data_IF_674961757612
#
_entry.id   IF_674961757612
#
_cell.length_a   1.000
_cell.length_b   1.000
_cell.length_c   1.000
_cell.angle_alpha   90.00
_cell.angle_beta   90.00
_cell.angle_gamma   90.00
#
_symmetry.space_group_name_H-M   'P 1'
#
loop_
_entity.id
_entity.type
_entity.pdbx_description
1 polymer ?
#
# COMPACT_ATOMS: atom_id res chain seq x y z
N UNK A 1 22.69 18.66 -62.54
CA UNK A 1 22.58 19.66 -61.14
C UNK A 1 23.01 18.77 -60.03
N UNK A 2 23.88 18.80 -59.52
CA UNK A 2 24.44 18.01 -58.58
C UNK A 2 23.88 19.03 -57.10
N UNK A 3 23.00 18.65 -55.85
CA UNK A 3 23.28 19.03 -54.86
C UNK A 3 24.53 18.74 -54.00
N UNK A 4 25.03 20.03 -53.80
CA UNK A 4 26.03 19.95 -53.05
C UNK A 4 26.34 19.57 -51.87
N UNK A 5 27.20 18.03 -52.21
CA UNK A 5 27.57 17.24 -50.29
C UNK A 5 27.75 18.40 -49.01
N UNK A 6 28.33 19.34 -49.34
CA UNK A 6 28.45 20.24 -48.39
C UNK A 6 27.33 21.10 -47.81
N UNK A 7 26.54 21.42 -48.39
CA UNK A 7 25.08 21.97 -48.02
C UNK A 7 24.15 21.02 -47.23
N UNK A 8 24.22 19.78 -48.05
CA UNK A 8 24.02 18.94 -47.13
C UNK A 8 23.94 18.31 -46.04
N UNK A 9 25.86 18.22 -45.59
CA UNK A 9 26.07 18.31 -44.90
C UNK A 9 26.01 19.51 -43.22
N UNK A 10 26.28 21.13 -43.78
CA UNK A 10 26.01 22.19 -43.08
C UNK A 10 24.15 22.01 -42.55
N UNK A 11 22.81 21.31 -43.56
CA UNK A 11 22.14 21.66 -42.94
C UNK A 11 21.64 20.56 -42.28
N UNK A 12 22.48 19.53 -42.30
CA UNK A 12 22.24 18.05 -40.92
C UNK A 12 22.77 18.62 -39.76
N UNK A 13 24.30 19.55 -39.91
CA UNK A 13 24.48 19.82 -38.45
C UNK A 13 23.91 21.35 -38.09
N UNK A 14 23.10 22.07 -38.57
CA UNK A 14 22.58 23.21 -38.28
C UNK A 14 21.03 22.56 -37.57
N UNK A 15 20.20 21.38 -38.14
CA UNK A 15 19.04 20.79 -37.92
C UNK A 15 19.86 19.89 -36.20
N UNK A 16 20.42 18.96 -36.41
CA UNK A 16 21.31 18.66 -35.02
C UNK A 16 21.51 20.01 -34.29
N UNK A 17 21.96 20.51 -34.05
CA UNK A 17 22.28 21.53 -33.36
C UNK A 17 20.63 22.52 -32.76
N UNK A 18 19.86 22.54 -33.30
CA UNK A 18 18.82 23.09 -33.10
C UNK A 18 17.98 21.80 -32.08
N UNK A 19 18.33 20.97 -32.61
CA UNK A 19 17.45 19.76 -31.84
C UNK A 19 18.44 19.00 -30.55
N UNK A 20 19.44 19.43 -30.74
CA UNK A 20 20.43 19.32 -29.21
C UNK A 20 19.94 20.74 -28.68
N UNK A 21 19.94 21.75 -28.61
CA UNK A 21 19.40 23.26 -28.22
C UNK A 21 18.12 22.78 -27.87
N UNK A 22 17.34 22.55 -28.29
CA UNK A 22 15.54 22.06 -27.76
C UNK A 22 15.93 20.98 -26.99
N UNK A 23 16.53 19.68 -27.27
CA UNK A 23 16.08 18.64 -25.82
C UNK A 23 16.88 19.44 -24.46
N UNK A 24 18.25 20.19 -24.24
CA UNK A 24 18.49 20.69 -23.65
C UNK A 24 17.96 21.54 -22.75
N UNK A 25 17.12 22.26 -23.48
CA UNK A 25 15.71 23.46 -23.44
C UNK A 25 14.14 22.39 -22.69
N UNK A 26 14.02 21.53 -23.51
CA UNK A 26 12.70 20.34 -22.71
C UNK A 26 12.98 19.80 -21.71
N UNK A 27 14.63 19.13 -21.41
CA UNK A 27 14.70 18.42 -20.16
C UNK A 27 14.56 18.82 -19.00
N UNK A 28 15.08 20.24 -18.45
CA UNK A 28 14.59 21.22 -17.52
C UNK A 28 13.38 21.78 -17.25
N UNK A 29 12.42 21.69 -18.41
CA UNK A 29 11.12 22.07 -18.45
C UNK A 29 9.87 21.05 -18.39
N UNK A 30 10.79 19.99 -18.50
CA UNK A 30 9.76 18.97 -18.16
C UNK A 30 10.04 18.33 -17.04
N UNK A 31 11.50 18.61 -16.31
CA UNK A 31 11.45 18.26 -14.97
C UNK A 31 10.64 19.32 -14.05
N UNK A 32 10.38 20.65 -14.09
CA UNK A 32 9.30 21.71 -13.53
C UNK A 32 7.99 21.43 -13.59
N UNK A 33 7.53 21.00 -14.90
CA UNK A 33 6.23 20.89 -15.12
C UNK A 33 5.72 19.60 -14.12
N UNK A 34 6.75 17.81 -14.56
CA UNK A 34 6.41 17.20 -13.85
C UNK A 34 6.64 17.49 -12.16
N UNK A 35 7.19 18.34 -11.48
CA UNK A 35 7.52 18.17 -10.70
C UNK A 35 6.39 19.25 -10.09
N UNK A 36 5.89 20.50 -10.65
CA UNK A 36 4.29 20.95 -10.25
C UNK A 36 3.22 20.36 -10.45
N UNK A 37 3.59 19.37 -11.09
CA UNK A 37 2.18 18.44 -10.97
C UNK A 37 2.32 17.38 -10.01
N UNK A 38 3.22 16.57 -9.43
CA UNK A 38 3.54 15.46 -8.69
C UNK A 38 3.09 16.49 -7.46
N UNK A 39 3.74 17.57 -7.23
CA UNK A 39 3.37 18.44 -6.23
C UNK A 39 1.72 18.48 -5.20
N UNK A 40 1.24 19.04 -6.63
CA UNK A 40 -0.31 19.26 -6.40
C UNK A 40 -1.12 17.98 -6.48
N UNK A 41 -0.86 17.19 -7.61
CA UNK A 41 -1.85 15.33 -6.69
C UNK A 41 -1.69 14.52 -5.87
N UNK A 42 -0.34 15.05 -5.49
CA UNK A 42 0.07 13.93 -4.12
C UNK A 42 -0.54 14.23 -2.89
N UNK A 43 -0.87 15.58 -2.62
CA UNK A 43 -1.68 16.10 -1.18
C UNK A 43 -3.06 15.71 -1.19
N UNK A 44 -3.38 15.43 0.20
CA UNK A 44 -4.58 15.31 0.39
C UNK A 44 -5.22 16.05 0.51
N UNK A 45 -5.67 16.59 -0.36
CA UNK A 45 -6.62 17.77 -0.76
C UNK A 45 -7.75 17.14 -1.76
N UNK A 46 -9.02 17.33 -1.31
CA UNK A 46 -10.03 17.44 -2.46
C UNK A 46 -10.04 17.62 -3.76
N UNK A 47 -10.43 16.46 -4.33
CA UNK A 47 -10.17 16.53 -5.42
C UNK A 47 -8.35 15.94 -6.32
N UNK A 48 -7.95 15.73 -5.70
CA UNK A 48 -6.70 14.80 -6.07
C UNK A 48 -7.01 13.67 -5.88
N UNK A 49 -5.75 12.57 -7.15
CA UNK A 49 -5.87 11.29 -6.65
C UNK A 49 -5.25 10.88 -6.06
N UNK A 50 -4.77 11.77 -4.60
CA UNK A 50 -4.01 10.91 -3.73
C UNK A 50 -5.32 10.94 -2.65
N UNK A 51 -5.78 11.69 -2.79
CA UNK A 51 -7.51 12.31 -1.72
C UNK A 51 -8.14 11.12 -2.37
N UNK A 52 -8.66 10.86 -3.19
CA UNK A 52 -9.45 9.69 -3.73
C UNK A 52 -9.28 8.39 -3.40
N UNK A 53 -7.92 8.08 -3.74
CA UNK A 53 -6.91 6.43 -3.13
C UNK A 53 -7.14 6.55 -1.84
N UNK A 54 -6.54 7.89 -1.10
CA UNK A 54 -6.82 7.70 0.73
C UNK A 54 -7.78 7.42 1.13
N UNK A 55 -8.85 7.96 0.66
CA UNK A 55 -10.51 7.75 1.14
C UNK A 55 -10.81 6.00 0.92
N UNK A 56 -10.96 5.69 -0.30
CA UNK A 56 -10.85 4.63 -0.48
C UNK A 56 -9.82 3.87 -1.69
N UNK A 57 -9.02 2.79 -0.95
CA UNK A 57 -8.57 2.07 -1.61
C UNK A 57 -8.49 1.71 -3.01
N UNK A 58 -8.26 1.66 -3.98
CA UNK A 58 -8.86 0.98 -5.74
C UNK A 58 -8.42 -0.28 -5.48
N UNK A 59 -7.68 -1.04 -4.76
CA UNK A 59 -7.03 -2.46 -4.57
C UNK A 59 -7.42 -3.12 -3.27
N UNK A 60 -8.01 -4.21 -3.35
CA UNK A 60 -8.22 -5.43 -2.87
C UNK A 60 -6.46 -5.16 -1.52
N UNK A 61 -7.10 -5.21 -0.24
CA UNK A 61 -6.11 -5.46 0.68
C UNK A 61 -6.06 -6.98 1.33
N UNK A 62 -5.16 -7.49 2.02
CA UNK A 62 -5.90 -8.84 2.27
C UNK A 62 -5.07 -8.36 3.73
N UNK A 63 -5.61 -9.41 4.84
CA UNK A 63 -4.87 -9.42 5.82
C UNK A 63 -5.21 -10.94 6.09
N UNK A 64 -3.36 -11.54 6.70
CA UNK A 64 -3.69 -13.03 6.87
C UNK A 64 -3.53 -13.46 8.18
N UNK A 65 -3.76 -14.26 8.71
CA UNK A 65 -3.61 -14.97 9.97
C UNK A 65 -2.79 -16.41 9.58
N UNK A 66 -2.17 -16.16 10.69
CA UNK A 66 -1.26 -17.81 11.01
C UNK A 66 -1.26 -18.02 12.51
N UNK A 67 -1.90 -19.00 12.78
CA UNK A 67 -1.90 -19.11 14.11
C UNK A 67 -1.22 -20.54 14.67
N UNK A 68 -0.64 -20.35 15.74
CA UNK A 68 0.31 -21.78 16.28
C UNK A 68 -0.26 -22.10 17.17
N UNK A 69 -0.48 -23.44 16.79
CA UNK A 69 -1.82 -24.46 17.25
C UNK A 69 -0.85 -25.66 18.44
N UNK A 70 -1.43 -25.65 19.89
CA UNK A 70 -0.47 -26.13 20.19
C UNK A 70 -0.39 -27.27 20.57
N UNK A 71 0.35 -28.29 20.14
CA UNK A 71 -0.01 -29.86 20.40
C UNK A 71 0.14 -30.82 21.73
N UNK A 72 1.00 -29.79 22.39
CA UNK A 72 1.02 -31.03 24.01
C UNK A 72 0.29 -30.17 25.05
N UNK A 73 -0.48 -29.49 24.72
CA UNK A 73 -1.37 -28.29 26.44
C UNK A 73 -1.37 -28.80 27.57
N UNK A 74 -1.11 -30.71 27.44
CA UNK A 74 -0.98 -31.30 28.80
C UNK A 74 -0.21 -30.94 29.49
N UNK A 75 1.33 -31.12 28.75
CA UNK A 75 2.10 -31.56 29.05
C UNK A 75 2.67 -30.25 29.99
N UNK A 76 2.85 -29.06 28.57
CA UNK A 76 2.86 -27.67 28.93
C UNK A 76 2.39 -27.20 30.56
N UNK A 77 1.12 -27.80 30.75
CA UNK A 77 0.24 -26.86 31.84
C UNK A 77 1.10 -28.38 33.55
N UNK A 78 1.37 -29.63 32.93
CA UNK A 78 1.17 -30.60 34.21
C UNK A 78 2.66 -30.10 34.58
N UNK A 79 3.68 -30.23 33.43
CA UNK A 79 5.29 -31.13 33.61
C UNK A 79 5.95 -29.39 33.05
N UNK A 80 5.45 -28.24 32.82
CA UNK A 80 6.02 -26.69 32.51
C UNK A 80 7.13 -27.60 31.18
N UNK A 81 6.42 -28.28 30.72
CA UNK A 81 7.38 -28.98 29.04
C UNK A 81 7.52 -27.83 28.10
N UNK A 82 8.73 -28.30 27.10
CA UNK A 82 8.71 -26.79 26.11
C UNK A 82 7.22 -27.64 25.66
N UNK A 83 6.87 -26.33 24.98
CA UNK A 83 5.88 -26.18 23.76
C UNK A 83 5.82 -26.24 22.54
N UNK A 84 5.11 -27.42 22.32
CA UNK A 84 4.90 -28.21 20.39
C UNK A 84 4.27 -27.49 20.16
N UNK A 85 4.70 -26.86 18.48
CA UNK A 85 3.76 -26.15 18.08
C UNK A 85 3.26 -26.60 16.88
N UNK A 86 1.98 -26.35 15.67
CA UNK A 86 2.05 -26.41 14.65
C UNK A 86 1.43 -25.24 13.66
N UNK A 87 2.20 -23.99 12.92
CA UNK A 87 1.53 -23.10 12.22
C UNK A 87 0.91 -23.55 11.17
N UNK A 88 -0.67 -23.21 11.38
CA UNK A 88 -1.98 -22.74 10.84
C UNK A 88 -1.59 -21.81 9.83
N UNK A 89 -2.16 -21.53 8.70
CA UNK A 89 -2.47 -20.73 7.84
C UNK A 89 -2.27 -20.54 6.47
N UNK A 90 -2.48 -19.68 5.34
CA UNK A 90 -3.64 -18.66 5.88
C UNK A 90 -5.32 -18.14 5.90
N UNK A 91 -5.61 -17.64 7.59
CA UNK A 91 -6.51 -17.56 7.37
C UNK A 91 -7.04 -15.90 6.85
N UNK A 92 -7.12 -16.14 5.29
CA UNK A 92 -7.31 -14.50 4.72
C UNK A 92 -8.57 -13.90 4.72
N UNK A 93 -8.22 -12.39 5.01
CA UNK A 93 -9.56 -11.61 5.33
C UNK A 93 -9.15 -10.33 4.38
N UNK A 94 -10.07 -10.01 3.18
CA UNK A 94 -10.42 -9.02 2.87
C UNK A 94 -11.04 -8.24 3.60
N UNK A 95 -10.07 -6.68 3.69
CA UNK A 95 -10.04 -6.16 4.75
C UNK A 95 -9.75 -4.06 3.83
N UNK A 96 -9.99 -3.10 4.57
CA UNK A 96 -10.37 -1.67 4.18
C UNK A 96 -11.02 -1.39 2.88
N UNK A 97 -11.91 -2.36 2.43
CA UNK A 97 -12.37 -1.92 1.47
C UNK A 97 -13.82 -0.90 1.78
N UNK A 98 -14.38 -0.72 2.98
CA UNK A 98 -14.67 0.75 3.16
C UNK A 98 -14.35 2.14 2.96
N UNK A 99 -15.12 2.98 2.51
CA UNK A 99 -14.24 4.48 2.71
C UNK A 99 -13.94 4.91 3.76
N UNK A 100 -13.31 5.71 3.95
CA UNK A 100 -13.28 6.52 5.25
C UNK A 100 -14.52 7.60 5.94
N UNK A 101 -15.22 7.74 6.32
CA UNK A 101 -16.62 8.57 6.65
C UNK A 101 -15.84 9.82 7.12
N UNK A 102 -16.63 10.75 7.60
CA UNK A 102 -16.41 12.03 8.41
C UNK A 102 -15.16 13.15 7.95
N UNK A 103 -14.46 13.06 6.99
CA UNK A 103 -13.59 13.68 6.22
C UNK A 103 -13.92 15.16 6.53
N UNK A 104 -12.97 15.83 7.22
CA UNK A 104 -12.77 17.29 7.44
C UNK A 104 -10.97 17.59 7.42
N UNK A 105 -11.17 18.42 6.71
CA UNK A 105 -9.79 19.58 6.69
C UNK A 105 -10.20 20.88 7.13
N UNK A 106 -8.71 21.29 8.19
CA UNK A 106 -8.10 21.89 8.89
C UNK A 106 -7.48 22.57 8.06
N UNK A 107 -7.70 24.33 7.61
CA UNK A 107 -6.25 24.86 6.57
C UNK A 107 -5.74 25.45 7.76
N UNK A 108 -6.02 25.69 9.08
CA UNK A 108 -4.82 26.62 10.02
C UNK A 108 -3.95 25.25 10.21
N UNK A 109 -4.10 24.21 10.62
CA UNK A 109 -3.49 23.37 11.02
C UNK A 109 -2.83 22.29 9.99
N UNK A 110 -3.34 22.26 8.82
CA UNK A 110 -3.40 21.45 7.63
C UNK A 110 -2.94 19.65 7.82
N UNK A 111 -4.14 19.63 8.90
CA UNK A 111 -4.62 18.38 9.32
C UNK A 111 -5.65 17.82 8.64
N UNK A 112 -5.99 16.55 9.27
CA UNK A 112 -7.31 16.13 8.26
C UNK A 112 -7.66 14.72 9.02
N UNK A 113 -9.04 14.91 9.71
CA UNK A 113 -9.97 15.05 10.66
C UNK A 113 -10.60 13.42 10.04
N UNK A 114 -11.05 12.18 10.74
CA UNK A 114 -11.52 11.32 9.83
C UNK A 114 -11.90 10.22 10.72
N UNK A 115 -13.19 9.25 10.34
CA UNK A 115 -13.34 8.40 10.56
C UNK A 115 -12.79 6.99 9.70
N UNK A 116 -12.31 5.68 10.52
CA UNK A 116 -11.88 4.58 9.23
C UNK A 116 -12.89 3.38 9.86
N UNK A 117 -13.92 3.20 8.93
CA UNK A 117 -14.95 2.06 9.26
C UNK A 117 -13.92 1.08 9.33
N UNK A 118 -13.99 -0.45 10.33
CA UNK A 118 -13.13 -1.76 10.29
C UNK A 118 -14.25 -2.54 9.90
N UNK A 119 -14.06 -2.98 8.60
CA UNK A 119 -14.47 -4.15 8.00
C UNK A 119 -13.72 -5.42 7.55
N UNK A 120 -13.89 -7.03 7.53
CA UNK A 120 -13.39 -8.11 7.22
C UNK A 120 -14.60 -8.87 7.18
N UNK A 121 -13.89 -9.20 5.53
CA UNK A 121 -14.88 -10.53 5.10
C UNK A 121 -13.86 -11.49 4.90
N UNK A 122 -13.74 -13.07 4.86
CA UNK A 122 -13.20 -14.00 4.78
C UNK A 122 -13.53 -14.29 3.69
N UNK A 123 -11.82 -14.53 3.04
CA UNK A 123 -11.56 -15.28 1.67
C UNK A 123 -11.71 -17.13 1.66
N UNK A 124 -12.35 -17.65 1.70
CA UNK A 124 -12.33 -19.20 1.74
C UNK A 124 -11.16 -19.32 0.87
N UNK A 125 -11.33 -19.01 -0.79
CA UNK A 125 -10.03 -19.44 -1.92
C UNK A 125 -9.00 -18.97 -1.55
N UNK A 126 -8.90 -18.13 -0.40
CA UNK A 126 -7.45 -18.04 -0.34
C UNK A 126 -6.76 -18.24 0.95
N UNK A 127 -7.73 -19.34 1.64
CA UNK A 127 -7.61 -19.91 3.06
C UNK A 127 -7.02 -21.37 3.17
N UNK A 128 -6.52 -21.91 3.55
CA UNK A 128 -5.93 -23.05 4.46
C UNK A 128 -7.19 -23.83 4.90
N UNK A 129 -8.22 -23.17 5.67
CA UNK A 129 -9.73 -23.96 6.09
C UNK A 129 -10.41 -22.85 6.05
N UNK A 130 -11.70 -23.15 7.08
CA UNK A 130 -12.73 -22.72 7.04
C UNK A 130 -12.46 -21.49 8.80
N UNK A 131 -13.64 -20.77 8.89
CA UNK A 131 -13.59 -19.97 10.32
C UNK A 131 -14.11 -20.69 11.39
N UNK A 132 -14.73 -21.80 10.83
CA UNK A 132 -15.29 -23.07 11.91
C UNK A 132 -13.48 -23.78 12.50
N UNK A 133 -13.03 -23.64 11.81
CA UNK A 133 -11.36 -24.63 12.41
C UNK A 133 -10.95 -24.17 13.60
N UNK A 134 -10.82 -25.19 14.65
CA UNK A 134 -10.36 -24.58 16.12
C UNK A 134 -8.71 -25.41 16.38
N UNK A 135 -8.47 -23.93 17.33
CA UNK A 135 -7.23 -24.12 17.61
C UNK A 135 -6.94 -24.09 18.94
N UNK A 136 -6.00 -25.02 19.42
CA UNK A 136 -5.46 -24.74 21.20
C UNK A 136 -4.61 -23.73 21.36
N UNK A 137 -5.11 -22.64 22.00
CA UNK A 137 -3.78 -21.13 22.08
C UNK A 137 -3.89 -21.06 24.04
N UNK A 138 -3.46 -20.45 24.06
CA UNK A 138 -3.06 -19.81 25.86
C UNK A 138 -4.74 -19.26 25.69
N UNK A 139 -5.25 -19.12 27.15
CA UNK A 139 -6.75 -18.34 27.21
C UNK A 139 -5.67 -16.85 27.50
N UNK A 140 -5.88 -16.12 26.70
CA UNK A 140 -5.10 -14.74 26.93
C UNK A 140 -6.35 -13.74 27.72
N UNK A 141 -7.42 -13.78 27.94
CA UNK A 141 -8.52 -13.19 28.89
C UNK A 141 -7.78 -13.73 30.44
N UNK A 142 -7.50 -14.70 30.98
CA UNK A 142 -7.14 -15.34 32.09
C UNK A 142 -5.59 -14.80 32.35
N UNK A 143 -4.76 -15.18 31.13
CA UNK A 143 -3.28 -14.25 31.41
C UNK A 143 -3.41 -12.78 31.61
N UNK A 144 -4.36 -11.66 30.84
CA UNK A 144 -4.03 -10.80 30.89
C UNK A 144 -5.11 -10.11 32.28
N UNK A 145 -5.74 -10.70 32.39
CA UNK A 145 -6.49 -10.59 34.01
C UNK A 145 -5.01 -10.62 35.43
N UNK A 146 -4.61 -11.23 35.48
CA UNK A 146 -3.42 -11.06 36.10
C UNK A 146 -2.00 -10.34 36.64
N UNK A 147 -2.69 -9.39 35.04
CA UNK A 147 -1.72 -8.02 34.85
C UNK A 147 -2.21 -6.71 35.19
N UNK A 148 -3.39 -7.23 35.42
CA UNK A 148 -4.66 -5.69 35.79
C UNK A 148 -4.73 -5.69 37.50
#
# INVERSE_FOLDING_TARGET
MGCDRNCGLIAGAVIGAVLAVFGGILMPVGDLLIQKTIKKQVVLEEGTIAFKNWVKTGTEVYRQFWIFDVQNPQEVMMNSSNIQVKQRGPYTYRVRFLAKENVTQDAEDNTVSFLQPNGAIFEPSLSVGTEADNFTVLNLAVAAASHI
#
